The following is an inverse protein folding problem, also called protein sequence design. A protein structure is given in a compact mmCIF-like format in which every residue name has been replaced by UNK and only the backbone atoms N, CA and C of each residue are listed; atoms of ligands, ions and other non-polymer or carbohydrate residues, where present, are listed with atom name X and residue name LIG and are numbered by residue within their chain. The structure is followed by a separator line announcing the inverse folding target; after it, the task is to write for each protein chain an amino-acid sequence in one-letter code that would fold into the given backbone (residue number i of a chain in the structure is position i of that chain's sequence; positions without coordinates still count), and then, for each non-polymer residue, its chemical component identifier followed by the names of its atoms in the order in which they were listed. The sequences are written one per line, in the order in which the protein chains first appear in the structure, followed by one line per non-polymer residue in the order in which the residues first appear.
data_IF_213960569561
#
_entry.id   IF_213960569561
#
_cell.length_a   1.000
_cell.length_b   1.000
_cell.length_c   1.000
_cell.angle_alpha   90.00
_cell.angle_beta   90.00
_cell.angle_gamma   90.00
#
_symmetry.space_group_name_H-M   'P 1'
#
loop_
_entity.id
_entity.type
_entity.pdbx_description
1 polymer ?
#
# COMPACT_ATOMS: atom_id res chain seq x y z
N UNK A 1 33.50 25.30 -39.84
CA UNK A 1 34.03 25.04 -38.46
C UNK A 1 33.70 25.45 -37.17
N UNK A 2 33.09 26.52 -37.06
CA UNK A 2 32.93 26.84 -35.84
C UNK A 2 31.42 26.30 -35.51
N UNK A 3 30.56 26.26 -36.56
CA UNK A 3 29.46 26.01 -36.16
C UNK A 3 29.01 24.35 -36.41
N UNK A 4 30.01 23.66 -37.03
CA UNK A 4 30.41 22.20 -36.42
C UNK A 4 31.11 22.11 -34.93
N UNK A 5 31.69 23.14 -34.74
CA UNK A 5 32.11 23.11 -33.11
C UNK A 5 31.02 23.36 -31.78
N UNK A 6 30.26 23.88 -32.81
CA UNK A 6 28.61 24.13 -31.80
C UNK A 6 28.22 23.37 -31.46
N UNK A 7 27.55 22.18 -32.78
CA UNK A 7 26.98 21.05 -32.89
C UNK A 7 27.28 20.69 -32.18
N UNK A 8 28.52 20.20 -32.22
CA UNK A 8 29.30 18.95 -31.56
C UNK A 8 29.20 19.24 -29.86
N UNK A 9 29.51 20.30 -29.23
CA UNK A 9 28.75 20.97 -27.99
C UNK A 9 27.77 20.61 -27.72
N UNK A 10 26.68 20.73 -28.34
CA UNK A 10 25.30 20.91 -28.13
C UNK A 10 25.12 19.17 -27.85
N UNK A 11 25.30 18.37 -28.35
CA UNK A 11 25.19 16.95 -28.78
C UNK A 11 25.79 16.13 -27.62
N UNK A 12 26.90 16.73 -27.05
CA UNK A 12 27.56 15.96 -25.99
C UNK A 12 26.78 16.42 -24.60
N UNK A 13 26.45 18.08 -24.41
CA UNK A 13 26.02 18.35 -23.80
C UNK A 13 23.97 17.86 -23.43
N UNK A 14 23.56 17.76 -24.13
CA UNK A 14 22.39 16.84 -24.82
C UNK A 14 22.23 15.12 -24.21
N UNK A 15 23.57 14.79 -24.57
CA UNK A 15 23.83 13.33 -24.18
C UNK A 15 24.32 13.35 -22.51
N UNK A 16 25.29 14.56 -21.96
CA UNK A 16 25.31 14.08 -20.46
C UNK A 16 23.88 14.70 -19.73
N UNK A 17 23.29 15.39 -20.25
CA UNK A 17 21.80 15.62 -19.57
C UNK A 17 21.00 14.67 -19.62
N UNK A 18 20.62 14.19 -20.79
CA UNK A 18 19.54 13.45 -21.16
C UNK A 18 20.37 11.79 -21.36
N UNK A 19 21.21 11.43 -21.30
CA UNK A 19 21.94 10.22 -20.73
C UNK A 19 21.78 9.33 -20.16
N UNK A 20 21.58 8.30 -20.36
CA UNK A 20 21.12 6.83 -19.05
C UNK A 20 21.90 6.95 -17.70
N UNK A 21 23.28 7.73 -17.65
CA UNK A 21 23.91 8.38 -17.06
C UNK A 21 23.64 9.87 -16.31
N UNK A 22 23.09 10.58 -17.29
CA UNK A 22 22.74 11.67 -16.99
C UNK A 22 22.11 12.19 -15.61
N UNK A 23 22.44 13.26 -14.92
CA UNK A 23 21.80 14.02 -13.80
C UNK A 23 20.41 13.64 -13.56
N UNK A 24 19.53 13.46 -14.48
CA UNK A 24 18.08 13.34 -14.25
C UNK A 24 17.90 12.31 -14.18
N UNK A 25 18.55 10.88 -14.13
CA UNK A 25 18.72 9.18 -13.53
C UNK A 25 19.13 8.96 -12.50
N UNK A 26 19.68 10.26 -12.22
CA UNK A 26 20.19 9.78 -10.43
C UNK A 26 19.34 10.24 -9.27
N UNK A 27 18.36 11.31 -9.95
CA UNK A 27 17.42 12.26 -9.09
C UNK A 27 15.96 11.14 -8.92
N UNK A 28 15.95 10.76 -10.17
CA UNK A 28 14.99 9.86 -10.09
C UNK A 28 14.64 8.59 -9.79
N UNK A 29 16.22 7.72 -9.32
CA UNK A 29 16.26 6.89 -9.06
C UNK A 29 16.20 6.95 -6.88
N UNK A 30 17.15 8.21 -7.33
CA UNK A 30 16.76 8.69 -5.81
C UNK A 30 15.67 8.27 -5.22
N UNK A 31 14.49 9.05 -5.66
CA UNK A 31 13.19 9.46 -5.43
C UNK A 31 12.49 8.48 -5.58
N UNK A 32 12.81 7.18 -6.38
CA UNK A 32 12.51 5.72 -6.40
C UNK A 32 12.53 5.24 -5.28
N UNK A 33 13.79 4.76 -4.80
CA UNK A 33 14.27 4.13 -3.56
C UNK A 33 13.54 4.81 -2.53
N UNK A 34 13.33 5.72 -2.42
CA UNK A 34 12.92 6.95 -0.83
C UNK A 34 11.34 6.08 -0.88
N UNK A 35 10.93 6.54 -2.22
CA UNK A 35 9.36 6.03 -2.19
C UNK A 35 9.29 4.10 -2.02
N UNK A 36 10.02 3.49 -2.16
CA UNK A 36 10.19 1.82 -2.05
C UNK A 36 10.47 1.49 -0.64
N UNK A 37 11.25 2.66 0.04
CA UNK A 37 11.44 2.69 1.16
C UNK A 37 10.26 2.83 2.39
N UNK A 38 9.98 4.24 2.29
CA UNK A 38 8.49 4.73 2.52
C UNK A 38 7.22 3.49 2.47
N UNK A 39 7.19 2.41 1.54
CA UNK A 39 6.43 1.39 1.16
C UNK A 39 6.35 0.56 2.01
N UNK A 40 8.10 0.02 2.36
CA UNK A 40 8.34 -1.20 3.40
C UNK A 40 7.76 -0.92 4.96
N UNK A 41 8.21 0.70 4.64
CA UNK A 41 7.65 0.77 6.57
C UNK A 41 6.50 0.69 6.76
N UNK A 42 5.71 1.59 5.63
CA UNK A 42 3.80 1.41 5.88
C UNK A 42 3.93 -0.03 5.66
N UNK A 43 4.22 -1.02 5.06
CA UNK A 43 3.83 -2.40 5.05
C UNK A 43 3.95 -3.24 5.68
N UNK A 44 5.31 -2.59 7.01
CA UNK A 44 6.01 -3.53 8.17
C UNK A 44 5.03 -3.01 8.66
N UNK A 45 4.37 -1.63 9.22
CA UNK A 45 3.87 -1.33 10.63
C UNK A 45 2.25 -2.19 9.90
N UNK A 46 1.74 -1.98 9.00
CA UNK A 46 0.33 -2.80 8.55
C UNK A 46 0.45 -4.86 9.23
N UNK A 47 1.63 -4.83 9.26
CA UNK A 47 1.93 -6.30 9.26
C UNK A 47 2.12 -6.41 10.79
N UNK A 48 2.76 -5.57 11.81
CA UNK A 48 2.73 -5.49 13.05
C UNK A 48 1.70 -5.36 13.78
N UNK A 49 0.40 -4.57 13.06
CA UNK A 49 -0.57 -4.69 13.67
C UNK A 49 -1.82 -5.79 13.02
N UNK A 50 -1.52 -6.12 12.28
CA UNK A 50 -2.46 -7.43 11.47
C UNK A 50 -1.97 -8.94 12.21
N UNK A 51 -0.42 -8.99 12.68
CA UNK A 51 0.15 -10.18 13.87
C UNK A 51 -0.22 -9.91 15.08
N UNK A 52 -0.75 -8.36 15.84
CA UNK A 52 -1.23 -8.04 17.10
C UNK A 52 -2.51 -8.60 16.66
N UNK A 53 -3.53 -8.70 16.13
CA UNK A 53 -4.86 -8.53 15.77
C UNK A 53 -5.13 -10.55 16.11
N UNK A 54 -4.03 -10.98 15.20
CA UNK A 54 -3.74 -12.20 14.84
C UNK A 54 -3.32 -13.23 16.29
N UNK A 55 -2.93 -12.19 16.94
CA UNK A 55 -2.20 -12.83 18.50
C UNK A 55 -3.36 -12.85 19.71
N UNK A 56 -3.83 -11.37 19.50
CA UNK A 56 -5.27 -11.30 20.16
C UNK A 56 -6.62 -12.15 20.52
N UNK A 57 -6.42 -12.58 19.15
CA UNK A 57 -7.88 -13.18 18.42
C UNK A 57 -7.40 -14.87 18.73
N UNK A 58 -6.04 -15.54 18.55
CA UNK A 58 -5.52 -16.66 19.03
C UNK A 58 -6.17 -16.44 20.55
N UNK A 59 -5.48 -15.84 21.62
CA UNK A 59 -5.35 -15.75 23.09
C UNK A 59 -6.85 -15.31 23.58
N UNK A 60 -7.90 -15.20 22.70
CA UNK A 60 -9.30 -14.85 23.70
C UNK A 60 -10.16 -15.36 22.56
N UNK A 61 -10.79 -16.88 23.42
CA UNK A 61 -12.18 -17.09 22.54
C UNK A 61 -13.27 -16.40 22.72
N UNK A 62 -13.25 -15.40 23.47
CA UNK A 62 -14.61 -14.06 23.29
C UNK A 62 -14.33 -13.02 22.50
N UNK A 63 -13.19 -12.66 21.88
CA UNK A 63 -12.52 -11.64 20.70
C UNK A 63 -12.78 -12.39 19.60
N UNK A 64 -12.40 -13.59 19.08
CA UNK A 64 -12.81 -14.67 18.13
C UNK A 64 -14.23 -14.78 18.14
N UNK A 65 -14.79 -15.17 18.79
CA UNK A 65 -16.20 -14.95 18.79
C UNK A 65 -17.15 -14.07 18.33
N UNK A 66 -16.65 -12.99 18.69
CA UNK A 66 -17.10 -11.38 18.78
C UNK A 66 -17.00 -11.25 16.99
N UNK A 67 -15.84 -11.72 16.86
CA UNK A 67 -15.17 -10.99 15.12
C UNK A 67 -15.74 -12.27 14.17
N UNK A 68 -16.14 -13.21 15.08
CA UNK A 68 -16.95 -14.50 13.75
C UNK A 68 -18.79 -14.05 13.64
N UNK A 69 -18.89 -13.85 14.57
CA UNK A 69 -20.43 -13.35 14.29
C UNK A 69 -20.62 -11.87 14.00
N UNK A 70 -20.04 -11.34 14.39
CA UNK A 70 -20.07 -9.35 13.92
C UNK A 70 -19.50 -9.46 12.42
N UNK A 71 -18.56 -9.83 11.82
CA UNK A 71 -17.91 -9.85 11.17
C UNK A 71 -17.89 -10.51 9.64
N UNK A 72 -18.78 -12.24 10.01
CA UNK A 72 -18.66 -13.06 9.52
C UNK A 72 -19.84 -13.84 9.54
N UNK A 73 -20.65 -13.08 10.34
CA UNK A 73 -22.47 -13.77 10.60
C UNK A 73 -22.44 -15.29 11.10
N UNK A 74 -21.14 -15.80 11.60
CA UNK A 74 -21.45 -17.15 11.87
C UNK A 74 -22.13 -17.37 13.31
N UNK A 75 -22.67 -18.50 13.91
CA UNK A 75 -23.46 -18.60 14.79
C UNK A 75 -23.04 -20.73 14.74
N UNK A 76 -23.21 -20.58 15.93
CA UNK A 76 -22.67 -21.86 16.55
C UNK A 76 -24.32 -22.50 16.38
N UNK A 77 -23.66 -24.53 16.53
CA UNK A 77 -24.94 -25.35 16.18
C UNK A 77 -26.16 -24.99 16.94
N UNK A 78 -27.16 -24.73 16.90
CA UNK A 78 -28.09 -24.88 17.34
C UNK A 78 -28.43 -23.54 17.41
N UNK A 79 -27.77 -22.15 16.96
CA UNK A 79 -28.10 -20.80 17.38
C UNK A 79 -29.23 -20.58 15.71
N UNK A 80 -30.35 -19.30 16.07
CA UNK A 80 -30.82 -19.31 15.13
C UNK A 80 -30.85 -17.59 14.82
N UNK A 81 -30.04 -17.05 13.27
CA UNK A 81 -30.14 -15.55 12.82
C UNK A 81 -31.60 -15.11 12.93
N UNK A 82 -31.97 -13.98 13.18
CA UNK A 82 -32.77 -13.24 13.33
C UNK A 82 -33.17 -12.21 12.41
N UNK A 83 -33.18 -11.68 11.21
CA UNK A 83 -32.91 -10.52 10.34
C UNK A 83 -34.23 -10.01 10.45
N UNK A 84 -34.35 -8.63 11.29
CA UNK A 84 -35.29 -7.23 11.47
C UNK A 84 -35.26 -6.48 10.29
N UNK A 85 -35.90 -7.20 9.55
CA UNK A 85 -36.39 -6.53 8.14
C UNK A 85 -36.80 -5.31 8.71
N UNK A 86 -36.70 -3.63 8.74
CA UNK A 86 -37.12 -2.77 9.45
C UNK A 86 -37.83 -2.14 8.01
N UNK A 87 -39.56 -2.33 7.37
CA UNK A 87 -40.09 -2.18 6.28
C UNK A 87 -40.00 -0.56 6.02
N UNK A 88 -39.31 0.15 5.97
CA UNK A 88 -39.43 1.58 6.12
C UNK A 88 -40.88 1.95 5.44
N UNK A 89 -41.95 1.23 5.07
CA UNK A 89 -42.95 1.80 4.71
C UNK A 89 -43.70 2.42 5.83
N UNK A 90 -43.25 3.64 6.59
CA UNK A 90 -44.75 4.63 7.05
C UNK A 90 -43.78 5.91 7.43
N UNK A 91 -43.56 6.55 7.12
CA UNK A 91 -44.02 8.17 6.70
C UNK A 91 -43.74 9.07 5.87
#
# INVERSE_FOLDING_TARGET
MLIIFVILIVIITYFAVFGSKGLINRTKLSNENSRILEKIKADSLISIELKKEVDELQNSDEKLEKVAREKYGMVKEGEKIIKIKVDSTEK
#
